data_IF_281035138997
#
_entry.id   IF_281035138997
#
_cell.length_a   1.000
_cell.length_b   1.000
_cell.length_c   1.000
_cell.angle_alpha   90.00
_cell.angle_beta   90.00
_cell.angle_gamma   90.00
#
_symmetry.space_group_name_H-M   'P 1'
#
loop_
_entity.id
_entity.type
_entity.pdbx_description
1 polymer ?
#
# COMPACT_ATOMS: atom_id res chain seq x y z
N UNK A 1 31.87 -56.16 24.26
CA UNK A 1 32.10 -55.09 23.15
C UNK A 1 30.64 -54.52 22.66
N UNK A 2 30.29 -53.68 23.40
CA UNK A 2 28.64 -52.74 22.55
C UNK A 2 29.39 -51.81 21.30
N UNK A 3 28.91 -51.93 20.04
CA UNK A 3 29.15 -50.51 19.36
C UNK A 3 27.77 -50.19 18.86
N UNK A 4 27.43 -49.04 19.26
CA UNK A 4 26.73 -48.13 19.41
C UNK A 4 26.70 -47.85 18.05
N UNK A 5 26.39 -47.88 16.94
CA UNK A 5 26.21 -47.24 15.79
C UNK A 5 25.36 -45.49 16.32
N UNK A 6 25.53 -44.74 16.23
CA UNK A 6 24.63 -43.39 16.08
C UNK A 6 24.42 -43.06 14.48
N UNK A 7 22.66 -43.55 13.99
CA UNK A 7 22.56 -42.58 12.94
C UNK A 7 21.95 -41.23 12.92
N UNK A 8 23.09 -40.31 12.68
CA UNK A 8 22.88 -39.34 12.45
C UNK A 8 22.32 -38.93 11.40
N UNK A 9 20.65 -38.41 11.20
CA UNK A 9 19.54 -38.21 10.15
C UNK A 9 19.93 -36.73 9.70
N UNK A 10 20.45 -36.93 9.02
CA UNK A 10 20.72 -35.72 8.66
C UNK A 10 19.06 -35.22 7.80
N UNK A 11 18.40 -34.21 8.62
CA UNK A 11 17.36 -33.76 8.32
C UNK A 11 17.56 -32.27 7.33
N UNK A 12 17.61 -32.69 5.97
CA UNK A 12 17.51 -31.26 5.15
C UNK A 12 16.11 -30.37 5.15
N UNK A 13 15.97 -29.24 6.09
CA UNK A 13 15.09 -28.70 6.09
C UNK A 13 15.36 -27.93 4.50
N UNK A 14 14.00 -28.02 3.49
CA UNK A 14 14.21 -27.51 2.64
C UNK A 14 13.71 -25.63 2.95
N UNK A 15 14.29 -24.73 2.78
CA UNK A 15 14.08 -23.53 3.32
C UNK A 15 13.35 -23.14 1.62
N UNK A 16 12.49 -23.06 1.86
CA UNK A 16 11.30 -22.43 0.36
C UNK A 16 11.69 -20.91 0.66
N UNK A 17 12.96 -20.04 0.33
CA UNK A 17 13.39 -19.02 -0.11
C UNK A 17 11.94 -18.21 -1.27
N UNK A 18 10.79 -17.98 -0.30
CA UNK A 18 9.88 -17.04 -1.27
C UNK A 18 10.31 -15.60 -1.38
N UNK A 19 11.37 -15.77 -2.40
CA UNK A 19 11.90 -14.35 -3.28
C UNK A 19 10.20 -13.70 -3.41
N UNK A 20 10.30 -12.48 -3.00
CA UNK A 20 8.88 -11.72 -3.88
C UNK A 20 9.27 -11.86 -5.17
N UNK A 21 7.93 -12.15 -5.70
CA UNK A 21 8.15 -12.68 -7.18
C UNK A 21 8.41 -11.58 -8.22
N UNK A 22 9.78 -10.99 -8.74
CA UNK A 22 10.06 -10.16 -9.86
C UNK A 22 8.98 -9.07 -10.88
N UNK A 23 8.42 -10.82 -11.46
CA UNK A 23 7.03 -10.28 -12.19
C UNK A 23 5.85 -8.97 -11.88
N UNK A 24 5.79 -9.37 -10.19
CA UNK A 24 5.04 -8.49 -9.16
C UNK A 24 5.37 -6.83 -9.30
N UNK A 25 6.12 -7.17 -8.62
CA UNK A 25 7.07 -5.50 -8.44
C UNK A 25 7.47 -4.87 -9.56
N UNK A 26 7.19 -5.81 -11.09
CA UNK A 26 7.34 -4.52 -12.33
C UNK A 26 5.95 -4.26 -12.60
N UNK A 27 4.75 -5.17 -11.97
CA UNK A 27 3.24 -4.30 -12.64
C UNK A 27 3.04 -3.15 -11.34
N UNK A 28 4.12 -2.53 -10.86
CA UNK A 28 3.93 -1.55 -9.94
C UNK A 28 4.59 -0.29 -10.16
N UNK A 29 4.10 0.93 -10.18
CA UNK A 29 5.50 2.05 -10.37
C UNK A 29 5.99 2.46 -8.81
N UNK A 30 7.31 2.75 -9.54
CA UNK A 30 8.19 2.30 -8.46
C UNK A 30 8.42 1.32 -7.31
N UNK A 31 8.07 -0.09 -8.08
CA UNK A 31 7.65 -0.99 -7.29
C UNK A 31 9.10 -1.73 -6.33
N UNK A 32 10.55 -1.52 -7.07
CA UNK A 32 11.74 -1.85 -6.50
C UNK A 32 12.16 -0.81 -5.71
N UNK A 33 11.61 0.33 -5.91
CA UNK A 33 12.57 1.82 -5.22
C UNK A 33 11.68 2.04 -4.06
N UNK A 34 10.76 1.29 -3.68
CA UNK A 34 10.38 1.72 -1.86
C UNK A 34 11.49 1.12 -1.05
N UNK A 35 12.06 2.27 -0.12
CA UNK A 35 13.31 1.81 0.36
C UNK A 35 13.33 0.25 1.54
N UNK A 36 14.29 -0.37 1.52
CA UNK A 36 13.98 -1.40 2.68
C UNK A 36 12.66 -2.51 2.03
N UNK A 37 12.19 -2.31 1.02
CA UNK A 37 11.03 -2.88 1.00
C UNK A 37 11.10 -3.68 -0.39
N UNK A 38 11.11 -4.91 -0.28
CA UNK A 38 11.45 -5.78 -1.85
C UNK A 38 9.95 -6.62 -2.39
N UNK A 39 8.93 -6.70 -1.44
CA UNK A 39 7.71 -6.86 -1.68
C UNK A 39 6.21 -6.20 -1.12
N UNK A 40 6.21 -5.28 -1.79
CA UNK A 40 5.34 -4.33 -1.44
C UNK A 40 3.49 -4.90 -0.66
N UNK A 41 3.72 -5.87 -1.64
CA UNK A 41 2.16 -6.96 -1.18
C UNK A 41 2.20 -7.82 -0.02
N UNK A 42 3.05 -8.11 0.73
CA UNK A 42 3.36 -8.99 1.99
C UNK A 42 3.37 -8.28 3.29
N UNK A 43 3.14 -8.90 4.64
CA UNK A 43 3.61 -8.42 5.51
C UNK A 43 4.95 -8.50 5.87
N UNK A 44 5.97 -9.69 5.34
CA UNK A 44 7.15 -9.01 5.59
C UNK A 44 7.30 -8.43 4.35
N UNK A 45 8.26 -7.20 4.04
CA UNK A 45 8.69 -7.17 3.23
C UNK A 45 9.67 -7.37 2.73
N UNK A 46 10.89 -8.40 2.87
CA UNK A 46 11.61 -8.63 2.25
C UNK A 46 10.54 -10.31 1.08
N UNK A 47 9.40 -10.56 1.59
CA UNK A 47 8.57 -11.06 1.13
C UNK A 47 8.31 -12.27 1.28
N UNK A 48 7.45 -13.36 0.69
CA UNK A 48 6.73 -14.60 1.35
C UNK A 48 5.66 -14.16 2.42
N UNK A 49 4.90 -15.67 3.03
CA UNK A 49 4.17 -15.37 4.05
C UNK A 49 2.64 -14.36 3.51
N UNK A 50 1.81 -14.10 4.34
CA UNK A 50 0.94 -13.56 4.33
C UNK A 50 0.83 -11.97 3.59
N UNK A 51 -0.50 -12.09 2.55
CA UNK A 51 -0.33 -10.39 1.77
C UNK A 51 -0.93 -9.64 3.16
N UNK A 52 -0.48 -8.40 2.82
CA UNK A 52 -0.97 -7.14 3.72
C UNK A 52 -1.89 -6.56 2.59
N UNK A 53 -2.77 -5.70 3.76
CA UNK A 53 -4.12 -5.22 2.70
C UNK A 53 -3.85 -4.55 0.85
N UNK A 54 -2.79 -3.55 0.97
CA UNK A 54 -2.61 -3.38 -0.26
C UNK A 54 -1.93 -4.46 -1.29
N UNK A 55 -1.60 -5.98 -0.92
CA UNK A 55 -1.27 -6.78 -1.69
C UNK A 55 -2.73 -7.54 -1.93
N UNK A 56 -3.46 -8.00 -0.68
CA UNK A 56 -5.00 -8.03 -1.12
C UNK A 56 -5.22 -7.46 -2.38
N UNK A 57 -5.60 -6.11 -2.22
CA UNK A 57 -6.23 -5.16 -3.29
C UNK A 57 -5.58 -5.24 -4.73
N UNK A 58 -4.20 -5.03 -4.70
CA UNK A 58 -3.61 -5.70 -6.08
C UNK A 58 -4.14 -6.87 -6.53
N UNK A 59 -4.48 -8.19 -5.83
CA UNK A 59 -4.71 -9.35 -6.06
C UNK A 59 -6.30 -9.07 -6.70
N UNK A 60 -6.95 -8.39 -5.63
CA UNK A 60 -8.56 -8.44 -6.27
C UNK A 60 -8.90 -7.22 -7.13
N UNK A 61 -7.65 -6.05 -7.68
CA UNK A 61 -7.55 -5.32 -8.84
C UNK A 61 -6.83 -6.15 -10.19
N UNK A 62 -7.01 -7.85 -10.06
CA UNK A 62 -6.72 -8.54 -10.89
C UNK A 62 -5.18 -8.51 -11.31
N UNK A 63 -4.30 -7.87 -10.40
CA UNK A 63 -2.86 -7.83 -10.52
C UNK A 63 -2.28 -6.72 -11.29
N UNK A 64 -3.17 -5.84 -11.35
CA UNK A 64 -2.78 -4.27 -12.41
C UNK A 64 -3.10 -3.02 -11.86
N UNK A 65 -2.21 -2.51 -11.90
CA UNK A 65 -2.48 -0.95 -11.66
C UNK A 65 -2.97 -0.13 -12.64
N UNK A 66 -4.28 -0.68 -11.61
CA UNK A 66 -5.82 -0.17 -12.37
C UNK A 66 -6.12 1.40 -12.01
N UNK A 67 -6.74 2.49 -12.44
CA UNK A 67 -6.97 3.63 -11.45
C UNK A 67 -7.72 3.83 -10.44
N UNK A 68 -8.54 2.67 -10.68
CA UNK A 68 -9.65 2.09 -8.78
C UNK A 68 -8.64 1.93 -7.93
N UNK A 69 -7.59 0.86 -8.60
CA UNK A 69 -6.46 0.31 -7.70
C UNK A 69 -5.46 1.63 -6.96
N UNK A 70 -4.98 2.61 -7.76
CA UNK A 70 -4.63 3.37 -7.25
C UNK A 70 -4.59 4.59 -6.40
N UNK A 71 -6.03 4.84 -6.71
CA UNK A 71 -7.04 5.54 -6.33
C UNK A 71 -6.89 5.12 -4.16
N UNK A 72 -6.58 4.05 -4.03
CA UNK A 72 -7.23 3.34 -3.32
C UNK A 72 -6.05 3.91 -2.09
N UNK A 73 -6.89 3.88 -0.93
CA UNK A 73 -5.83 4.33 0.28
C UNK A 73 -5.90 2.55 0.78
N UNK A 74 -4.79 1.80 0.55
CA UNK A 74 -5.05 0.40 1.24
C UNK A 74 -4.70 -0.09 2.84
N UNK A 75 -4.31 0.79 3.27
CA UNK A 75 -3.35 0.64 4.88
C UNK A 75 -4.33 1.46 5.77
N UNK A 76 -5.16 2.36 4.98
CA UNK A 76 -5.88 3.23 5.98
C UNK A 76 -4.50 4.36 6.60
N UNK A 77 -3.95 5.11 5.86
CA UNK A 77 -3.64 6.45 6.65
C UNK A 77 -4.01 7.65 5.64
N UNK A 78 -4.73 7.37 4.60
CA UNK A 78 -5.09 8.92 4.22
C UNK A 78 -4.00 9.12 2.98
N UNK A 79 -3.20 8.41 2.93
CA UNK A 79 -2.82 8.25 1.25
C UNK A 79 -2.83 7.34 0.28
N UNK A 80 -3.12 7.72 -1.21
CA UNK A 80 -3.94 6.59 -1.99
C UNK A 80 -1.74 6.12 -2.29
N UNK A 81 -2.60 4.56 -2.69
CA UNK A 81 -1.87 3.86 -3.44
C UNK A 81 -0.14 4.94 -4.61
N UNK A 82 -0.89 5.17 -5.24
CA UNK A 82 -0.61 6.63 -6.32
C UNK A 82 0.24 7.32 -5.28
N UNK A 83 0.07 8.37 -4.60
CA UNK A 83 0.61 9.06 -4.55
C UNK A 83 1.76 8.25 -3.26
N UNK A 84 1.98 7.12 -2.49
CA UNK A 84 3.11 6.93 -2.09
C UNK A 84 3.90 6.14 -3.13
N UNK A 85 3.53 5.32 -4.41
CA UNK A 85 4.14 4.90 -5.14
C UNK A 85 4.50 6.11 -6.46
N UNK A 86 4.52 6.92 -6.09
CA UNK A 86 5.07 8.29 -7.34
C UNK A 86 4.38 7.87 -8.31
N UNK A 87 2.70 7.51 -8.99
CA UNK A 87 1.80 8.43 -9.59
C UNK A 87 0.84 8.76 -8.53
N UNK A 88 0.27 9.74 -8.01
CA UNK A 88 -0.90 10.51 -7.79
C UNK A 88 -1.73 10.46 -8.69
N UNK A 89 -1.68 10.84 -10.17
CA UNK A 89 -2.79 11.17 -11.38
C UNK A 89 -2.71 9.69 -11.68
N UNK A 90 -2.38 8.38 -10.60
CA UNK A 90 -3.45 7.52 -12.20
C UNK A 90 -2.69 7.34 -13.44
N UNK A 91 -1.48 7.60 -13.77
CA UNK A 91 -1.69 7.56 -14.76
C UNK A 91 -0.24 6.63 -15.81
N UNK A 92 0.11 6.39 -14.32
CA UNK A 92 1.28 5.14 -14.88
C UNK A 92 0.86 4.06 -15.67
N UNK A 93 1.10 3.17 -16.63
CA UNK A 93 1.07 2.50 -17.45
C UNK A 93 2.06 1.47 -18.08
N UNK A 94 2.39 0.51 -17.02
CA UNK A 94 3.52 -0.91 -17.44
C UNK A 94 4.03 -0.47 -18.87
N UNK A 95 3.17 -0.54 -19.86
CA UNK A 95 3.48 -0.97 -21.21
C UNK A 95 3.65 0.26 -21.60
N UNK A 96 3.37 1.46 -21.71
CA UNK A 96 3.30 2.77 -22.84
C UNK A 96 3.49 3.86 -22.01
N UNK A 97 3.11 3.82 -20.87
CA UNK A 97 3.53 5.39 -19.80
C UNK A 97 4.65 4.96 -18.48
N UNK A 98 5.73 4.25 -18.70
CA UNK A 98 6.25 4.08 -17.11
C UNK A 98 6.95 5.15 -16.46
N UNK A 99 6.28 6.61 -16.25
CA UNK A 99 6.68 7.95 -16.40
C UNK A 99 6.01 8.35 -14.71
N UNK A 100 7.19 7.89 -13.68
CA UNK A 100 5.95 8.19 -12.15
C UNK A 100 6.28 9.95 -12.24
N UNK A 101 5.57 10.87 -11.36
CA UNK A 101 5.99 12.05 -11.00
C UNK A 101 7.12 12.26 -10.27
N UNK A 102 7.39 10.86 -9.23
CA UNK A 102 8.53 10.89 -8.50
C UNK A 102 9.09 9.80 -8.26
N UNK A 103 10.38 9.35 -7.58
CA UNK A 103 10.75 8.88 -7.31
C UNK A 103 11.42 8.00 -6.26
N UNK A 104 11.84 9.84 -5.07
CA UNK A 104 11.78 9.77 -4.09
C UNK A 104 10.92 10.22 -3.48
N UNK A 105 11.23 9.77 -1.53
CA UNK A 105 10.37 10.30 -1.21
C UNK A 105 8.94 8.88 -0.71
N UNK A 106 9.65 8.21 -1.74
CA UNK A 106 8.16 6.80 -1.68
C UNK A 106 8.07 6.43 -0.16
N UNK A 107 6.52 6.00 -0.28
CA UNK A 107 6.16 5.16 0.82
C UNK A 107 5.71 3.72 1.30
N UNK A 108 5.77 3.14 1.94
CA UNK A 108 4.95 1.62 1.23
C UNK A 108 3.26 1.56 1.75
N UNK A 109 2.86 1.21 0.94
CA UNK A 109 1.28 1.24 0.73
C UNK A 109 0.18 0.54 1.19
N UNK A 110 1.05 -0.79 2.06
CA UNK A 110 0.43 -1.43 3.02
C UNK A 110 0.84 -1.77 4.33
N UNK A 111 1.72 -0.19 4.97
CA UNK A 111 1.79 0.32 6.03
C UNK A 111 1.91 1.59 6.44
N UNK A 112 0.85 1.74 7.19
CA UNK A 112 0.01 3.33 7.81
C UNK A 112 1.12 4.18 8.68
N UNK A 113 2.20 3.63 9.17
CA UNK A 113 3.19 3.83 9.67
C UNK A 113 4.43 4.61 8.57
N UNK A 114 4.47 4.51 7.65
CA UNK A 114 5.43 4.93 6.64
C UNK A 114 4.85 5.53 5.34
N UNK A 115 4.82 6.96 5.36
CA UNK A 115 4.02 7.93 4.95
C UNK A 115 5.32 8.64 3.69
N UNK A 116 4.68 9.11 2.63
CA UNK A 116 5.30 10.20 1.90
C UNK A 116 4.79 11.33 2.13
N UNK A 117 6.07 12.46 2.29
CA UNK A 117 6.01 13.86 2.62
C UNK A 117 4.59 14.27 1.70
N UNK A 118 3.40 15.07 1.71
CA UNK A 118 2.51 15.56 0.96
C UNK A 118 2.96 16.49 0.46
N UNK A 119 3.83 17.44 0.30
CA UNK A 119 4.27 18.18 -0.62
C UNK A 119 4.80 17.83 -1.90
N UNK A 120 4.89 16.64 -1.73
CA UNK A 120 5.14 15.69 -3.46
C UNK A 120 4.17 15.98 -4.02
N UNK A 121 2.84 16.02 -3.62
CA UNK A 121 1.40 16.32 -4.59
C UNK A 121 0.67 17.56 -4.02
N UNK A 122 1.64 18.40 -3.30
CA UNK A 122 0.61 19.64 -2.77
C UNK A 122 0.05 20.52 -3.96
N UNK A 123 0.91 20.56 -5.73
CA UNK A 123 1.36 21.19 -6.51
C UNK A 123 1.15 20.52 -7.87
N UNK A 124 0.27 19.34 -7.79
CA UNK A 124 -0.02 17.77 -8.63
C UNK A 124 -1.40 18.66 -8.65
N UNK A 125 -2.08 18.64 -10.21
CA UNK A 125 -3.03 18.76 -10.72
C UNK A 125 -3.07 17.82 -12.03
N UNK A 126 -4.20 16.97 -11.65
CA UNK A 126 -4.08 15.98 -12.40
C UNK A 126 -5.64 16.03 -13.52
N UNK A 127 -5.00 16.37 -14.48
CA UNK A 127 -5.69 17.22 -15.50
C UNK A 127 -4.73 16.90 -17.04
N UNK A 128 -6.49 16.17 -17.84
CA UNK A 128 -5.39 15.35 -19.03
C UNK A 128 -4.52 16.28 -19.65
N UNK A 129 -2.88 16.30 -19.53
CA UNK A 129 -2.18 16.45 -20.37
C UNK A 129 -1.64 17.79 -20.27
N UNK A 130 -0.90 17.86 -19.24
CA UNK A 130 0.43 19.03 -19.17
C UNK A 130 1.30 18.30 -18.04
N UNK A 131 2.35 17.58 -18.71
CA UNK A 131 3.47 17.10 -17.40
C UNK A 131 3.86 18.29 -17.16
N UNK A 132 3.92 18.66 -15.98
CA UNK A 132 4.64 19.66 -15.55
C UNK A 132 5.78 18.96 -14.81
N UNK A 133 6.91 18.73 -15.06
CA UNK A 133 7.82 17.97 -14.55
C UNK A 133 8.46 19.40 -13.48
N UNK A 134 7.89 19.57 -11.96
CA UNK A 134 8.48 20.63 -11.26
C UNK A 134 10.05 20.23 -10.68
N UNK A 135 10.85 20.81 -11.70
CA UNK A 135 12.49 20.80 -11.10
C UNK A 135 12.25 22.36 -10.44
N UNK A 136 12.13 21.85 -8.54
CA UNK A 136 12.77 22.73 -7.98
C UNK A 136 13.71 23.89 -8.38
N UNK A 137 13.49 24.88 -8.99
CA UNK A 137 14.93 25.78 -8.35
C UNK A 137 14.32 27.04 -7.56
N UNK A 138 14.63 26.97 -6.28
CA UNK A 138 14.85 28.18 -5.40
C UNK A 138 15.41 29.32 -6.20
N UNK A 139 14.65 30.65 -6.45
CA UNK A 139 15.07 31.56 -6.31
C UNK A 139 13.44 32.93 -6.20
N UNK A 140 14.34 33.42 -4.64
CA UNK A 140 13.52 34.13 -4.18
C UNK A 140 13.31 35.71 -4.99
N UNK A 141 12.64 36.55 -4.69
CA UNK A 141 12.29 38.19 -4.63
C UNK A 141 10.81 38.34 -4.14
N UNK A 142 11.03 38.98 -3.39
CA UNK A 142 9.94 40.06 -2.38
C UNK A 142 9.59 41.22 -3.14
N UNK A 143 8.85 41.81 -2.94
CA UNK A 143 7.92 43.29 -2.73
C UNK A 143 7.02 44.05 -3.72
N UNK A 144 5.96 44.51 -3.23
CA UNK A 144 4.90 45.67 -3.40
C UNK A 144 3.78 44.96 -3.60
N UNK A 145 2.31 44.99 -2.57
CA UNK A 145 2.15 46.50 -2.29
C UNK A 145 0.96 47.43 -3.16
N UNK A 146 0.01 47.19 -3.13
CA UNK A 146 -0.85 48.21 -3.99
C UNK A 146 -2.00 48.20 -3.24
N UNK A 147 -2.38 49.37 -2.35
CA UNK A 147 -3.67 49.87 -1.31
C UNK A 147 -4.79 50.65 -2.64
N UNK A 148 -5.81 50.08 -2.71
CA UNK A 148 -6.62 51.13 -3.54
C UNK A 148 -8.07 50.87 -2.75
N UNK A 149 -8.81 52.07 -2.24
CA UNK A 149 -10.03 51.73 -1.44
C UNK A 149 -11.38 52.67 -2.18
N UNK A 150 -12.14 52.34 -2.11
CA UNK A 150 -13.39 52.90 -1.98
C UNK A 150 -14.32 53.45 -2.98
N UNK A 151 -15.64 53.39 -3.57
CA UNK A 151 -17.39 53.71 -2.60
C UNK A 151 -18.34 53.38 -3.66
N UNK A 152 -19.45 52.86 -2.79
CA UNK A 152 -20.57 53.12 -2.79
C UNK A 152 -21.63 53.27 -4.54
N UNK A 153 -22.78 52.29 -4.24
CA UNK A 153 -24.18 52.39 -3.38
C UNK A 153 -25.09 51.54 -4.54
N UNK A 154 -26.17 51.08 -3.41
CA UNK A 154 -27.17 51.71 -2.59
C UNK A 154 -28.13 50.75 -1.95
N UNK A 155 -28.52 50.28 -1.22
CA UNK A 155 -29.97 50.13 -0.52
C UNK A 155 -30.49 49.60 -0.92
N UNK A 156 -31.53 48.31 -0.28
CA UNK A 156 -32.98 48.57 0.47
C UNK A 156 -32.73 47.53 1.68
N UNK A 157 -33.29 47.51 2.85
CA UNK A 157 -33.87 46.55 4.01
C UNK A 157 -35.32 47.10 4.19
N UNK A 158 -36.08 46.89 5.58
CA UNK A 158 -36.24 45.76 6.26
C UNK A 158 -37.70 44.66 6.26
N UNK A 159 -37.44 43.19 6.97
CA UNK A 159 -37.80 43.48 8.21
C UNK A 159 -38.16 42.34 8.59
N UNK A 160 -37.27 41.48 9.83
CA UNK A 160 -38.00 41.35 11.28
C UNK A 160 -38.67 40.28 11.01
N UNK A 161 -38.22 38.85 11.35
CA UNK A 161 -38.81 38.47 12.74
C UNK A 161 -37.96 37.05 13.42
N UNK A 162 -37.98 37.18 14.24
CA UNK A 162 -37.38 36.47 15.65
C UNK A 162 -38.33 35.09 16.20
N UNK A 163 -37.76 33.89 16.10
CA UNK A 163 -38.29 33.34 17.37
C UNK A 163 -37.20 31.72 17.28
N UNK A 164 -36.49 31.97 18.37
CA UNK A 164 -36.08 30.99 19.68
C UNK A 164 -37.53 30.84 20.80
N UNK A 165 -37.94 30.00 21.33
CA UNK A 165 -37.06 28.82 22.28
C UNK A 165 -36.99 27.89 22.77
N UNK A 166 -36.06 27.08 22.96
CA UNK A 166 -36.21 25.75 24.36
C UNK A 166 -36.67 24.80 24.10
N UNK A 167 -36.36 23.62 24.57
CA UNK A 167 -35.22 23.06 25.45
C UNK A 167 -35.77 21.89 25.77
N UNK A 168 -34.91 21.15 25.83
CA UNK A 168 -34.70 20.21 27.11
C UNK A 168 -33.91 18.78 26.43
N UNK A 169 -32.73 18.49 27.25
CA UNK A 169 -32.31 17.98 28.11
C UNK A 169 -32.45 16.34 28.14
N UNK A 170 -31.35 15.34 28.24
CA UNK A 170 -31.13 14.54 29.26
C UNK A 170 -29.82 14.05 29.05
N UNK A 171 -28.47 13.99 29.50
CA UNK A 171 -27.70 12.80 29.75
C UNK A 171 -28.01 11.49 30.35
N UNK A 172 -27.18 11.00 30.35
CA UNK A 172 -26.46 10.05 30.90
C UNK A 172 -25.61 9.01 29.96
N UNK A 173 -24.13 9.47 29.95
CA UNK A 173 -22.95 8.32 31.16
C UNK A 173 -23.56 7.07 31.56
N UNK A 174 -22.60 6.16 30.99
CA UNK A 174 -22.34 5.34 32.11
C UNK A 174 -21.00 4.16 31.22
N UNK A 175 -19.47 4.36 31.25
CA UNK A 175 -18.32 3.03 31.80
C UNK A 175 -19.25 1.51 31.35
N UNK A 176 -18.03 0.85 31.41
CA UNK A 176 -17.66 -0.43 31.43
C UNK A 176 -18.48 -1.57 30.51
N UNK A 177 -17.68 -2.91 30.97
CA UNK A 177 -16.34 -3.15 31.09
C UNK A 177 -16.24 -4.98 30.36
N UNK A 178 -15.20 -5.38 29.99
CA UNK A 178 -14.93 -6.87 29.87
C UNK A 178 -15.74 -8.32 29.11
N UNK A 179 -14.71 -8.50 28.61
CA UNK A 179 -14.32 -9.94 28.51
C UNK A 179 -15.09 -11.04 27.46
N UNK A 180 -14.41 -11.57 26.63
CA UNK A 180 -14.27 -12.92 26.02
C UNK A 180 -15.18 -13.99 26.57
N UNK A 181 -16.03 -14.49 25.11
CA UNK A 181 -16.74 -15.63 24.96
C UNK A 181 -15.98 -16.26 23.62
N UNK A 182 -15.25 -17.08 23.90
CA UNK A 182 -15.14 -18.43 22.47
C UNK A 182 -16.76 -19.24 22.48
N UNK A 183 -16.99 -19.88 21.32
CA UNK A 183 -17.37 -20.76 20.83
C UNK A 183 -17.78 -20.32 19.51
N UNK A 184 -16.84 -21.19 18.36
CA UNK A 184 -17.42 -22.56 18.28
C UNK A 184 -18.06 -22.32 16.52
N UNK A 185 -17.62 -22.61 15.59
CA UNK A 185 -18.49 -22.80 14.29
C UNK A 185 -17.77 -24.03 13.74
N UNK A 186 -19.02 -24.93 13.24
CA UNK A 186 -18.95 -26.70 12.94
C UNK A 186 -17.90 -26.59 10.95
N UNK A 187 -17.12 -27.88 11.61
CA UNK A 187 -16.61 -28.14 10.38
C UNK A 187 -17.68 -28.47 9.63
N UNK A 188 -17.59 -28.65 7.93
CA UNK A 188 -18.19 -29.09 6.94
C UNK A 188 -16.98 -29.50 5.69
N UNK A 189 -16.17 -30.56 6.01
CA UNK A 189 -15.52 -31.44 5.09
C UNK A 189 -15.95 -31.17 3.62
N UNK A 190 -14.90 -30.97 2.75
CA UNK A 190 -15.42 -31.45 1.29
C UNK A 190 -13.75 -32.07 1.04
N UNK A 191 -14.34 -33.09 0.11
CA UNK A 191 -13.16 -33.77 -0.30
C UNK A 191 -12.10 -33.40 -1.46
N UNK A 192 -10.87 -33.49 -0.84
CA UNK A 192 -9.91 -33.70 -1.74
C UNK A 192 -9.11 -34.98 -2.31
N UNK A 193 -9.75 -34.83 -3.51
CA UNK A 193 -8.56 -36.01 -4.22
C UNK A 193 -7.53 -35.45 -4.32
N UNK A 194 -6.30 -36.31 -4.09
CA UNK A 194 -5.30 -36.19 -4.53
C UNK A 194 -5.06 -36.43 -5.77
N UNK A 195 -4.56 -35.31 -7.03
CA UNK A 195 -3.93 -35.44 -7.93
C UNK A 195 -2.13 -35.83 -7.57
N UNK A 196 -1.91 -37.27 -8.67
CA UNK A 196 -0.68 -37.72 -8.62
C UNK A 196 -0.09 -36.87 -9.07
N UNK A 197 0.85 -35.36 -8.65
CA UNK A 197 2.24 -35.29 -9.73
C UNK A 197 3.29 -36.17 -9.40
N UNK A 198 3.65 -36.82 -10.56
CA UNK A 198 4.75 -36.84 -10.76
C UNK A 198 6.41 -36.23 -10.53
N UNK A 199 7.13 -36.81 -9.78
CA UNK A 199 8.21 -35.87 -9.31
C UNK A 199 9.10 -36.42 -10.46
N UNK A 200 10.03 -36.01 -11.14
CA UNK A 200 10.69 -36.25 -11.99
C UNK A 200 12.07 -36.41 -11.07
N UNK A 201 13.02 -37.52 -11.13
CA UNK A 201 13.84 -37.39 -10.08
C UNK A 201 15.45 -36.83 -10.46
N UNK A 202 16.15 -35.97 -10.25
CA UNK A 202 17.23 -35.06 -10.28
C UNK A 202 18.58 -36.42 -10.13
N UNK A 203 18.98 -36.97 -10.89
CA UNK A 203 20.43 -37.54 -9.96
C UNK A 203 21.66 -37.00 -10.55
N UNK A 204 22.10 -36.79 -9.33
CA UNK A 204 23.41 -35.90 -8.75
C UNK A 204 23.99 -37.05 -9.26
N UNK A 205 24.89 -36.99 -10.40
CA UNK A 205 25.88 -37.90 -9.93
C UNK A 205 27.43 -37.42 -10.11
N UNK A 206 27.99 -37.72 -8.49
CA UNK A 206 29.10 -37.74 -8.35
C UNK A 206 30.26 -38.92 -8.64
N UNK A 207 30.96 -37.81 -9.30
CA UNK A 207 32.22 -38.17 -10.25
C UNK A 207 33.42 -38.32 -9.03
N UNK A 208 33.44 -39.09 -8.38
CA UNK A 208 35.22 -39.28 -7.37
C UNK A 208 36.57 -39.63 -8.62
N UNK A 209 36.81 -38.82 -8.79
CA UNK A 209 38.03 -39.31 -9.41
C UNK A 209 39.44 -39.25 -8.83
N UNK A 210 40.23 -40.90 -8.54
CA UNK A 210 41.56 -40.72 -7.84
C UNK A 210 42.25 -41.35 -8.82
N UNK A 211 43.05 -40.43 -9.28
CA UNK A 211 44.77 -40.33 -9.27
C UNK A 211 45.76 -39.98 -8.64
#
# INVERSE_FOLDING_TARGET
MSRATFSLALVATAAAVVNARPTYVALLPNGANVPGVAALGHVNPAGGGTNNNFGLDFASAGKSWTKEFCEKDSDGDGQTNGQELGDPCCEWVESSNAVVQWKEGLSHPGNATSKSDPSLWADVSCGSGTNSTSTSTTAGSTTGSGTGTVEAGSTTAPSTDASTPATDSASSTSSAASASAASSSSSAASAVAPALYSAVGVVAAVAAFFM
#
